data_IF_832188035192
#
_entry.id   IF_832188035192
#
_cell.length_a   1.000
_cell.length_b   1.000
_cell.length_c   1.000
_cell.angle_alpha   90.00
_cell.angle_beta   90.00
_cell.angle_gamma   90.00
#
_symmetry.space_group_name_H-M   'P 1'
#
loop_
_entity.id
_entity.type
_entity.pdbx_description
1 polymer ?
#
# COMPACT_ATOMS: atom_id res chain seq x y z
N UNK A 1 -3.02 16.06 2.52
CA UNK A 1 -3.53 15.14 1.77
C UNK A 1 -4.09 14.04 2.08
N UNK A 2 -5.22 13.44 2.21
CA UNK A 2 -6.17 12.23 2.92
C UNK A 2 -6.25 11.12 1.69
N UNK A 3 -5.56 10.28 2.21
CA UNK A 3 -5.21 8.51 0.89
C UNK A 3 -6.07 7.58 2.02
N UNK A 4 -6.48 7.05 1.13
CA UNK A 4 -7.43 5.62 1.99
C UNK A 4 -6.63 4.69 0.65
N UNK A 5 -6.32 3.35 1.28
CA UNK A 5 -5.77 1.97 0.68
C UNK A 5 -6.50 0.71 1.11
N UNK A 6 -7.11 0.59 -0.03
CA UNK A 6 -7.88 -0.85 0.06
C UNK A 6 -7.40 -1.93 -0.80
N UNK A 7 -6.96 -2.72 -0.30
CA UNK A 7 -6.61 -4.10 -0.40
C UNK A 7 -7.60 -5.23 -0.43
N UNK A 8 -7.98 -5.80 -1.66
CA UNK A 8 -8.58 -7.45 -1.57
C UNK A 8 -7.48 -8.18 -2.49
N UNK A 9 -7.95 -9.24 -2.57
CA UNK A 9 -7.56 -10.90 -2.77
C UNK A 9 -6.45 -11.02 -1.89
N UNK A 10 -6.40 -11.04 -0.83
CA UNK A 10 -5.63 -11.63 0.12
C UNK A 10 -4.56 -12.34 -0.02
N UNK A 11 -3.33 -12.94 -0.21
CA UNK A 11 -2.96 -14.34 -0.38
C UNK A 11 -2.63 -15.31 0.13
N UNK A 12 -3.60 -15.13 1.49
CA UNK A 12 -3.90 -16.20 2.77
C UNK A 12 -5.41 -16.49 2.56
N UNK A 13 -5.82 -16.01 1.68
CA UNK A 13 -7.73 -16.59 1.21
C UNK A 13 -7.66 -17.56 0.87
N UNK A 14 -8.82 -18.69 1.53
CA UNK A 14 -8.91 -19.87 0.70
C UNK A 14 -9.42 -20.16 -0.55
N UNK A 15 -8.26 -21.43 -1.02
CA UNK A 15 -7.80 -21.41 -2.75
C UNK A 15 -6.75 -20.58 -3.29
N UNK A 16 -6.12 -19.83 -2.74
CA UNK A 16 -5.02 -19.16 -2.94
C UNK A 16 -3.72 -19.67 -2.96
N UNK A 17 -2.97 -19.75 -3.86
CA UNK A 17 -1.99 -20.73 -4.15
C UNK A 17 -0.62 -21.19 -2.99
N UNK A 18 -0.65 -20.10 -2.07
CA UNK A 18 0.03 -19.94 -1.18
C UNK A 18 -0.39 -19.97 0.43
N UNK A 19 -1.73 -20.11 0.49
CA UNK A 19 -2.67 -20.04 1.48
C UNK A 19 -2.33 -20.71 2.58
N UNK A 20 -1.83 -21.84 2.89
CA UNK A 20 -2.08 -22.10 3.70
C UNK A 20 -0.37 -22.18 4.28
N UNK A 21 0.24 -21.91 3.91
CA UNK A 21 1.91 -22.04 4.22
C UNK A 21 1.81 -20.88 4.98
N UNK A 22 1.06 -18.87 4.52
CA UNK A 22 1.20 -17.72 4.88
C UNK A 22 0.29 -18.08 6.13
N UNK A 23 -0.77 -18.63 6.55
CA UNK A 23 -1.53 -18.83 7.61
C UNK A 23 -0.78 -19.28 8.33
N UNK A 24 -0.12 -20.29 8.59
CA UNK A 24 0.52 -21.04 9.59
C UNK A 24 1.78 -19.87 10.21
N UNK A 25 1.92 -20.04 8.85
CA UNK A 25 3.34 -19.17 9.46
C UNK A 25 2.74 -17.50 9.97
N UNK A 26 1.88 -16.81 10.02
CA UNK A 26 1.04 -15.73 10.64
C UNK A 26 1.56 -14.66 9.81
N UNK A 27 1.42 -14.71 8.88
CA UNK A 27 1.63 -13.21 8.11
C UNK A 27 0.71 -12.25 8.01
N UNK A 28 1.27 -11.21 7.57
CA UNK A 28 0.26 -10.01 8.03
C UNK A 28 1.24 -9.08 6.85
N UNK A 29 0.03 -8.07 6.71
CA UNK A 29 0.35 -6.95 5.60
C UNK A 29 0.07 -5.75 6.16
N UNK A 30 1.03 -4.56 6.38
CA UNK A 30 0.66 -3.61 6.76
C UNK A 30 1.20 -2.37 5.82
N UNK A 31 0.91 -1.40 6.33
CA UNK A 31 1.70 -0.03 5.64
C UNK A 31 2.98 0.97 6.21
N UNK A 32 4.01 1.30 5.51
CA UNK A 32 5.16 1.25 6.31
C UNK A 32 5.55 2.45 6.75
N UNK A 33 5.77 3.09 7.99
CA UNK A 33 5.55 4.39 8.52
C UNK A 33 7.15 4.43 8.80
N UNK A 34 8.05 5.24 8.17
CA UNK A 34 9.15 5.13 8.67
C UNK A 34 9.59 3.86 8.76
N UNK A 35 9.99 3.70 9.94
CA UNK A 35 10.34 1.87 10.34
C UNK A 35 9.43 1.00 10.72
N UNK A 36 8.55 1.32 11.18
CA UNK A 36 7.51 0.46 11.71
C UNK A 36 6.33 0.01 10.17
N UNK A 37 6.08 -0.75 10.69
CA UNK A 37 4.41 -1.44 10.01
C UNK A 37 3.31 -1.24 10.68
N UNK A 38 2.35 -0.44 10.64
CA UNK A 38 0.71 -0.02 11.13
C UNK A 38 -0.04 -0.55 10.13
N UNK A 39 -1.26 -0.71 10.93
CA UNK A 39 -2.70 -1.32 10.66
C UNK A 39 -2.46 -2.31 10.25
N UNK A 40 -1.60 -3.39 11.26
CA UNK A 40 -0.96 -4.98 10.20
C UNK A 40 -2.51 -5.76 10.25
N UNK A 41 -2.72 -6.65 8.83
CA UNK A 41 -3.79 -7.07 9.02
C UNK A 41 -3.69 -8.52 8.32
N UNK A 42 -3.76 -9.25 9.27
CA UNK A 42 -3.84 -10.82 8.74
C UNK A 42 -4.38 -11.57 7.39
N UNK A 43 -3.19 -12.06 6.73
CA UNK A 43 -3.14 -12.84 4.89
C UNK A 43 -4.19 -13.16 4.94
N UNK A 44 -5.51 -13.67 6.09
CA UNK A 44 -6.41 -14.76 5.50
C UNK A 44 -7.64 -14.09 6.05
N UNK A 45 -7.81 -12.43 5.82
CA UNK A 45 -9.18 -11.54 5.79
C UNK A 45 -9.52 -11.55 4.43
N UNK A 46 -10.67 -10.73 4.48
CA UNK A 46 -11.32 -11.13 2.65
C UNK A 46 -10.86 -8.81 2.13
N UNK A 47 -10.80 -8.04 3.36
CA UNK A 47 -10.04 -7.02 2.92
C UNK A 47 -9.35 -6.13 3.81
N UNK A 48 -8.54 -5.61 3.07
CA UNK A 48 -7.16 -4.52 3.81
C UNK A 48 -7.41 -3.37 3.84
N UNK A 49 -7.99 -2.11 4.58
CA UNK A 49 -8.14 -0.75 4.56
C UNK A 49 -7.38 0.13 5.67
N UNK A 50 -7.13 0.68 4.96
CA UNK A 50 -5.91 1.74 5.79
C UNK A 50 -6.02 3.67 5.41
N UNK A 51 -6.19 4.21 6.14
CA UNK A 51 -6.27 5.86 5.77
C UNK A 51 -5.35 6.31 6.40
N UNK A 52 -4.61 7.35 5.37
CA UNK A 52 -3.08 7.69 5.95
C UNK A 52 -3.27 9.34 5.73
N UNK A 53 -2.70 10.21 6.55
CA UNK A 53 -2.47 11.88 6.32
C UNK A 53 -1.05 11.69 5.62
N UNK A 54 -0.59 12.64 4.43
CA UNK A 54 0.56 13.27 4.08
C UNK A 54 0.41 14.06 3.84
N UNK A 55 2.06 14.77 3.75
CA UNK A 55 2.16 15.98 3.02
C UNK A 55 2.60 16.38 2.07
N UNK A 56 1.94 17.20 1.79
CA UNK A 56 1.79 17.98 0.27
C UNK A 56 2.27 19.06 -0.25
N UNK A 57 3.07 19.81 -1.23
CA UNK A 57 3.17 21.03 -1.63
C UNK A 57 3.47 21.01 -3.35
N UNK A 58 3.12 21.98 -3.39
CA UNK A 58 3.45 22.42 -5.22
C UNK A 58 5.31 23.23 -5.19
N UNK A 59 5.67 22.06 -6.23
CA UNK A 59 7.05 22.82 -6.83
C UNK A 59 7.03 22.41 -8.29
N UNK A 60 7.48 23.93 -8.34
CA UNK A 60 7.50 23.52 -10.10
C UNK A 60 6.11 23.32 -10.78
N UNK A 61 5.17 23.26 -10.33
CA UNK A 61 3.79 23.17 -11.30
C UNK A 61 3.64 22.11 -10.92
N UNK A 62 3.99 21.15 -10.00
CA UNK A 62 3.62 19.53 -9.71
C UNK A 62 3.96 19.32 -8.33
N UNK A 63 3.10 18.33 -7.37
CA UNK A 63 2.93 17.53 -6.37
C UNK A 63 3.86 17.34 -5.82
N UNK A 64 4.54 17.67 -5.22
CA UNK A 64 5.78 16.59 -4.39
C UNK A 64 4.90 16.01 -3.06
N UNK A 65 4.74 14.85 -3.11
CA UNK A 65 4.08 14.00 -1.13
C UNK A 65 5.61 13.74 -0.50
N UNK A 66 5.15 13.99 1.02
CA UNK A 66 6.13 13.79 1.79
C UNK A 66 5.18 13.32 3.05
N UNK A 67 5.78 13.62 4.31
CA UNK A 67 5.64 12.90 5.44
C UNK A 67 5.76 11.91 5.94
N UNK A 68 5.44 10.82 7.22
CA UNK A 68 6.03 9.64 7.62
C UNK A 68 5.92 8.24 7.03
N UNK A 69 5.08 8.96 6.09
CA UNK A 69 4.53 7.25 5.27
C UNK A 69 4.64 7.45 3.90
N UNK A 70 5.43 8.12 3.44
CA UNK A 70 6.04 8.28 2.10
C UNK A 70 7.77 8.34 2.32
N UNK A 71 8.22 7.29 1.30
CA UNK A 71 9.07 6.85 1.09
C UNK A 71 9.92 7.05 -0.28
N UNK A 72 11.13 7.47 -0.98
CA UNK A 72 11.61 7.95 -2.04
C UNK A 72 12.23 9.36 -1.95
N UNK A 73 13.20 9.55 -2.66
CA UNK A 73 13.51 11.01 -3.13
C UNK A 73 12.33 11.40 -4.20
N UNK A 74 12.77 13.39 -4.08
CA UNK A 74 11.50 14.01 -5.04
C UNK A 74 11.98 13.33 -6.57
N UNK A 75 10.46 13.49 -7.08
CA UNK A 75 10.16 12.85 -7.82
C UNK A 75 9.85 11.18 -7.94
N UNK A 76 9.91 10.34 -7.11
CA UNK A 76 10.36 8.69 -6.97
C UNK A 76 9.33 8.98 -6.02
N UNK A 77 8.39 9.53 -5.59
CA UNK A 77 7.80 9.28 -4.20
C UNK A 77 7.03 8.13 -4.21
N UNK A 78 6.90 7.38 -3.10
CA UNK A 78 5.76 6.28 -2.50
C UNK A 78 5.60 5.81 -1.17
N UNK A 79 4.08 5.19 -1.18
CA UNK A 79 3.80 4.15 0.08
C UNK A 79 4.66 2.59 -0.05
N UNK A 80 4.98 2.11 0.91
CA UNK A 80 5.25 0.47 1.19
C UNK A 80 4.08 -0.17 1.53
N UNK A 81 3.62 -1.07 1.04
CA UNK A 81 2.88 -2.51 1.59
C UNK A 81 3.79 -3.39 1.81
N UNK A 82 4.32 -3.60 3.25
CA UNK A 82 5.10 -4.68 3.86
C UNK A 82 4.00 -5.78 4.80
N UNK A 83 4.76 -6.64 3.63
CA UNK A 83 4.43 -8.62 4.65
C UNK A 83 5.75 -9.13 5.09
N UNK A 84 4.99 -9.61 6.66
CA UNK A 84 6.05 -10.33 7.57
C UNK A 84 5.33 -11.38 8.35
N UNK A 85 5.76 -12.15 8.91
CA UNK A 85 5.48 -13.07 10.14
C UNK A 85 5.47 -12.47 11.54
N UNK A 86 4.67 -12.69 12.03
CA UNK A 86 4.71 -12.42 13.32
C UNK A 86 4.60 -13.39 14.50
N UNK A 87 5.37 -14.91 13.84
CA UNK A 87 5.28 -16.48 14.35
C UNK A 87 6.56 -16.65 15.83
N UNK A 88 7.45 -15.47 15.23
CA UNK A 88 8.50 -15.65 16.43
C UNK A 88 8.00 -14.71 17.41
N UNK A 89 6.97 -13.42 17.67
CA UNK A 89 6.54 -12.56 18.49
C UNK A 89 6.92 -11.17 17.88
N UNK A 90 7.70 -11.01 17.27
CA UNK A 90 8.16 -10.29 16.48
C UNK A 90 7.66 -10.28 15.05
N UNK A 91 7.57 -9.11 14.24
CA UNK A 91 7.28 -8.40 12.95
C UNK A 91 8.72 -8.88 12.00
N UNK A 92 9.01 -10.03 11.33
CA UNK A 92 10.08 -10.29 10.58
C UNK A 92 9.29 -10.02 9.39
N UNK A 93 9.75 -8.75 8.67
CA UNK A 93 9.55 -8.59 7.34
C UNK A 93 10.77 -8.75 6.46
N UNK A 94 9.28 -9.84 5.06
CA UNK A 94 10.00 -10.65 3.96
C UNK A 94 10.03 -9.82 2.79
N UNK A 95 8.78 -9.17 2.55
CA UNK A 95 8.35 -8.60 1.33
C UNK A 95 7.80 -7.72 1.23
N UNK A 96 7.92 -6.80 0.13
CA UNK A 96 7.29 -5.44 0.30
C UNK A 96 6.93 -5.36 -1.15
N UNK A 97 5.66 -4.26 -1.09
CA UNK A 97 4.92 -3.55 -2.71
C UNK A 97 5.29 -2.03 -2.38
N UNK A 98 5.54 -1.36 -3.58
CA UNK A 98 5.42 0.03 -3.85
C UNK A 98 4.17 0.84 -4.56
N UNK A 99 3.38 1.38 -3.77
CA UNK A 99 2.70 2.65 -4.61
C UNK A 99 2.76 3.49 -4.88
N UNK A 100 2.98 3.79 -6.25
CA UNK A 100 4.17 5.03 -6.41
C UNK A 100 3.01 6.19 -6.79
N UNK A 101 3.22 7.33 -6.68
CA UNK A 101 2.81 8.54 -6.66
C UNK A 101 2.53 9.15 -8.07
N UNK A 102 3.98 8.78 -8.54
CA UNK A 102 3.71 8.96 -9.84
C UNK A 102 2.97 7.56 -11.25
N UNK A 103 2.34 7.24 -10.26
CA UNK A 103 1.38 6.32 -11.31
C UNK A 103 -0.07 6.78 -10.50
N UNK A 104 -0.32 8.07 -10.18
CA UNK A 104 -1.48 8.85 -9.61
C UNK A 104 -1.78 9.75 -11.06
N UNK A 105 -3.04 9.31 -11.56
CA UNK A 105 -3.24 10.49 -12.50
C UNK A 105 -3.12 11.92 -11.71
N UNK A 106 -2.58 13.54 -12.65
CA UNK A 106 -2.12 14.25 -12.42
C UNK A 106 -3.08 15.38 -11.27
N UNK A 107 -4.34 15.46 -12.26
CA UNK A 107 -5.32 15.58 -11.97
C UNK A 107 -5.82 15.29 -10.70
N UNK A 108 -6.21 13.78 -10.16
CA UNK A 108 -6.63 13.54 -9.26
C UNK A 108 -5.36 13.69 -8.07
N UNK A 109 -4.21 13.62 -7.81
CA UNK A 109 -2.73 14.25 -6.80
C UNK A 109 -3.93 15.46 -6.80
N UNK A 110 -3.53 16.94 -7.44
CA UNK A 110 -4.23 17.80 -7.78
C UNK A 110 -4.88 18.00 -6.49
N UNK A 111 -5.97 17.57 -7.06
CA UNK A 111 -7.31 18.15 -6.41
C UNK A 111 -7.18 17.19 -5.00
N UNK A 112 -6.59 15.86 -4.96
CA UNK A 112 -6.46 15.76 -3.39
C UNK A 112 -5.35 16.31 -2.55
N UNK A 113 -4.36 17.02 -2.91
CA UNK A 113 -3.41 18.21 -2.60
C UNK A 113 -4.33 19.08 -2.02
N UNK A 114 -5.39 19.96 -2.86
CA UNK A 114 -6.00 21.11 -2.48
C UNK A 114 -7.33 20.99 -1.37
N UNK A 115 -7.50 19.53 -1.03
CA UNK A 115 -8.05 18.85 0.04
C UNK A 115 -9.56 18.55 -0.59
N UNK A 116 -9.72 18.38 -1.98
CA UNK A 116 -11.06 17.87 -2.78
C UNK A 116 -11.74 17.07 -2.26
N UNK A 117 -11.03 16.11 -1.60
CA UNK A 117 -11.44 14.71 -1.27
C UNK A 117 -10.93 13.57 -0.38
N UNK A 118 -10.71 12.51 0.00
CA UNK A 118 -9.73 11.60 0.05
C UNK A 118 -9.32 11.00 -1.94
N UNK A 119 -8.09 10.91 -1.78
CA UNK A 119 -7.36 9.75 -2.55
C UNK A 119 -7.55 8.82 -2.07
N UNK A 120 -7.86 7.61 -3.08
CA UNK A 120 -8.42 6.08 -2.91
C UNK A 120 -7.53 5.30 -3.68
N UNK A 121 -6.66 4.44 -3.16
CA UNK A 121 -6.33 3.74 -4.37
C UNK A 121 -6.41 2.05 -4.20
N UNK A 122 -7.02 1.02 -4.89
CA UNK A 122 -7.42 0.08 -5.21
C UNK A 122 -6.48 -1.31 -5.59
N UNK A 123 -6.20 -1.88 -4.99
CA UNK A 123 -5.45 -2.96 -5.71
C UNK A 123 -5.74 -5.01 -4.70
N UNK A 124 -5.61 -5.84 -6.02
CA UNK A 124 -5.24 -7.11 -5.48
C UNK A 124 -3.79 -7.53 -4.77
N UNK A 125 -4.07 -8.01 -3.92
CA UNK A 125 -2.73 -8.24 -2.98
C UNK A 125 -2.51 -9.80 -3.01
N UNK A 126 -2.48 -10.16 -3.93
CA UNK A 126 -1.96 -12.09 -3.48
C UNK A 126 -0.69 -11.91 -5.73
N UNK A 127 -0.32 -10.67 -5.81
CA UNK A 127 1.11 -11.33 -6.42
C UNK A 127 0.81 -12.32 -7.52
N UNK A 128 1.40 -12.12 -9.13
CA UNK A 128 1.31 -12.92 -10.20
C UNK A 128 2.08 -14.28 -9.48
N UNK A 129 3.09 -14.83 -8.76
CA UNK A 129 3.10 -15.86 -8.30
C UNK A 129 2.36 -16.45 -7.22
N UNK A 130 1.10 -16.16 -7.13
CA UNK A 130 0.59 -16.37 -6.23
C UNK A 130 0.82 -16.19 -4.74
N UNK A 131 1.93 -15.48 -4.50
CA UNK A 131 2.21 -15.06 -2.88
C UNK A 131 1.58 -13.68 -2.71
N UNK A 132 2.36 -13.05 -1.89
CA UNK A 132 2.26 -11.63 -1.57
C UNK A 132 2.60 -10.58 -2.34
N UNK A 133 1.65 -9.92 -3.00
CA UNK A 133 2.16 -8.28 -3.95
C UNK A 133 3.36 -7.74 -3.31
N UNK A 134 4.29 -7.70 -4.41
CA UNK A 134 5.67 -7.24 -4.24
C UNK A 134 5.94 -6.54 -5.37
N UNK A 135 7.14 -5.70 -5.08
CA UNK A 135 8.03 -4.38 -6.34
C UNK A 135 7.19 -3.91 -6.36
N UNK A 136 6.98 -2.86 -7.60
CA UNK A 136 6.56 -1.96 -8.05
C UNK A 136 4.68 -2.35 -8.75
N UNK A 137 4.08 -1.86 -7.84
CA UNK A 137 2.73 -1.90 -8.40
C UNK A 137 1.84 -0.74 -9.60
N UNK A 138 1.63 -1.32 -10.68
CA UNK A 138 1.65 -0.38 -11.61
C UNK A 138 -0.10 -0.62 -11.92
N UNK A 139 -0.74 0.25 -12.75
CA UNK A 139 -2.01 0.24 -13.53
C UNK A 139 -1.65 -0.94 -14.68
N UNK A 140 -2.84 -1.42 -14.87
CA UNK A 140 -4.17 -1.93 -14.47
C UNK A 140 -4.57 -2.74 -12.73
N UNK A 141 -3.11 -3.19 -12.45
CA UNK A 141 -2.91 -3.97 -10.86
C UNK A 141 -3.18 -2.57 -9.84
N UNK A 142 -3.21 -1.55 -10.02
CA UNK A 142 -3.85 -0.68 -8.80
C UNK A 142 -4.72 0.71 -9.91
N UNK A 143 -5.87 0.86 -9.24
CA UNK A 143 -6.74 2.04 -9.63
C UNK A 143 -6.60 2.72 -8.77
N UNK A 144 -6.96 4.31 -8.90
CA UNK A 144 -6.95 5.51 -8.36
C UNK A 144 -8.12 5.94 -8.89
N UNK A 145 -8.77 6.61 -7.82
CA UNK A 145 -10.29 7.76 -7.49
C UNK A 145 -10.17 8.42 -6.53
N UNK A 146 -10.53 9.98 -6.57
CA UNK A 146 -11.00 11.05 -5.49
C UNK A 146 -12.56 10.62 -5.31
N UNK A 147 -12.67 10.87 -3.72
CA UNK A 147 -14.23 10.65 -3.25
C UNK A 147 -13.97 11.52 -1.96
#
# INVERSE_FOLDING_TARGET
MRIRIEGDELPGRAGAPQAETLRLGGVHVGVQRKQEIVGRVPVHEDRAVWELEVDSREVDGFIDVGGPWVHGRPGARFLYLSWGSTATGEFAMFRRAKLMFGDVPGELLRASAAGEGVLVGRLGLTGPDGGPRCARVRPPDITWTLE
#
